data_IF_515661684253
#
_entry.id   IF_515661684253
#
_cell.length_a   1.000
_cell.length_b   1.000
_cell.length_c   1.000
_cell.angle_alpha   90.00
_cell.angle_beta   90.00
_cell.angle_gamma   90.00
#
_symmetry.space_group_name_H-M   'P 1'
#
loop_
_entity.id
_entity.type
_entity.pdbx_description
1 polymer ?
#
# COMPACT_ATOMS: atom_id res chain seq x y z
N UNK A 1 -21.70 49.33 26.13
CA UNK A 1 -22.36 47.51 27.00
C UNK A 1 -22.62 47.09 25.35
N UNK A 2 -21.19 46.26 25.51
CA UNK A 2 -21.60 45.09 24.29
C UNK A 2 -20.08 44.33 24.23
N UNK A 3 -20.17 43.34 25.00
CA UNK A 3 -19.04 42.66 25.15
C UNK A 3 -19.33 41.39 23.87
N UNK A 4 -18.71 41.39 22.57
CA UNK A 4 -18.50 40.59 21.79
C UNK A 4 -18.05 39.24 22.19
N UNK A 5 -18.40 38.55 22.43
CA UNK A 5 -18.33 36.87 22.49
C UNK A 5 -17.40 36.44 21.47
N UNK A 6 -16.56 36.71 21.34
CA UNK A 6 -15.19 35.91 20.12
C UNK A 6 -15.68 34.36 21.28
N UNK A 7 -16.80 33.30 20.82
CA UNK A 7 -16.60 32.44 20.79
C UNK A 7 -15.98 31.42 19.76
N UNK A 8 -14.67 31.11 20.21
CA UNK A 8 -13.48 30.20 19.26
C UNK A 8 -14.29 29.21 19.70
N UNK A 9 -14.97 28.89 18.19
CA UNK A 9 -15.56 27.61 18.34
C UNK A 9 -14.32 26.73 18.17
N UNK A 10 -14.09 26.07 19.30
CA UNK A 10 -13.25 24.99 19.58
C UNK A 10 -14.39 23.81 18.99
N UNK A 11 -14.18 23.50 18.03
CA UNK A 11 -14.15 22.40 17.11
C UNK A 11 -12.90 21.85 16.98
N UNK A 12 -13.29 20.25 18.02
CA UNK A 12 -12.35 19.16 18.39
C UNK A 12 -11.69 18.70 17.14
N UNK A 13 -10.63 19.08 16.20
CA UNK A 13 -10.25 18.71 14.77
C UNK A 13 -9.60 17.12 14.93
N UNK A 14 -10.49 16.34 14.62
CA UNK A 14 -10.10 14.81 14.24
C UNK A 14 -8.56 14.59 13.67
N UNK A 15 -7.64 14.54 14.58
CA UNK A 15 -6.20 14.25 14.19
C UNK A 15 -6.10 13.46 13.39
N UNK A 16 -7.09 12.43 13.06
CA UNK A 16 -6.82 11.58 11.90
C UNK A 16 -7.20 12.15 10.59
N UNK A 17 -7.65 13.09 10.60
CA UNK A 17 -8.08 13.68 8.67
C UNK A 17 -7.03 14.84 8.52
N UNK A 18 -5.78 14.66 9.24
CA UNK A 18 -4.76 16.05 9.31
C UNK A 18 -4.25 15.50 7.81
N UNK A 19 -3.81 16.51 6.90
CA UNK A 19 -2.99 16.47 5.35
C UNK A 19 -1.59 16.22 6.66
N UNK A 20 -0.57 16.14 5.48
CA UNK A 20 0.81 15.34 6.16
C UNK A 20 1.29 16.58 6.47
N UNK A 21 1.46 17.81 5.79
CA UNK A 21 1.82 18.77 5.80
C UNK A 21 1.61 20.13 6.97
N UNK A 22 0.63 19.53 7.86
CA UNK A 22 -0.62 19.97 8.69
C UNK A 22 -0.51 19.49 9.59
N UNK A 23 -0.06 18.05 9.59
CA UNK A 23 0.34 17.21 11.20
C UNK A 23 1.53 17.11 11.36
N UNK A 24 2.92 17.42 10.40
CA UNK A 24 4.07 17.65 10.54
C UNK A 24 4.50 18.82 11.59
N UNK A 25 3.49 19.60 10.67
CA UNK A 25 3.62 21.25 11.24
C UNK A 25 3.18 21.56 12.59
N UNK A 26 1.97 20.49 13.12
CA UNK A 26 1.91 20.52 14.23
C UNK A 26 2.75 19.72 15.37
N UNK A 27 3.34 18.90 14.79
CA UNK A 27 4.46 17.66 15.26
C UNK A 27 6.09 18.81 16.08
N UNK A 28 5.90 19.62 14.64
CA UNK A 28 7.27 20.77 15.43
C UNK A 28 6.72 21.78 16.18
N UNK A 29 4.98 22.31 15.97
CA UNK A 29 4.93 23.37 17.26
C UNK A 29 4.51 22.93 18.66
N UNK A 30 4.04 21.26 18.69
CA UNK A 30 4.52 20.82 19.66
C UNK A 30 5.68 20.30 20.27
N UNK A 31 6.67 19.91 19.62
CA UNK A 31 8.09 19.78 20.40
C UNK A 31 8.76 21.79 20.52
N UNK A 32 8.56 22.51 20.11
CA UNK A 32 8.84 23.71 20.37
C UNK A 32 7.87 24.18 21.62
N UNK A 33 6.56 23.55 21.85
CA UNK A 33 6.07 23.76 23.14
C UNK A 33 6.60 23.05 24.25
N UNK A 34 6.91 21.84 24.42
CA UNK A 34 7.37 20.43 24.85
C UNK A 34 8.22 19.95 24.36
N UNK A 35 9.82 20.17 24.67
CA UNK A 35 10.78 20.02 24.12
C UNK A 35 11.10 18.51 24.75
N UNK A 36 10.30 18.37 25.87
CA UNK A 36 10.35 16.80 26.33
C UNK A 36 9.66 15.46 26.02
N UNK A 37 9.02 15.89 25.12
CA UNK A 37 8.82 15.06 24.44
C UNK A 37 9.55 14.36 23.30
N UNK A 38 10.55 15.08 22.77
CA UNK A 38 11.51 15.11 21.65
C UNK A 38 12.14 13.78 21.81
N UNK A 39 12.29 13.34 22.85
CA UNK A 39 12.86 11.90 23.31
C UNK A 39 11.55 10.74 22.50
N UNK A 40 10.44 11.03 23.03
CA UNK A 40 9.55 9.86 22.87
C UNK A 40 9.42 10.18 21.28
N UNK A 41 8.95 11.09 20.68
CA UNK A 41 8.81 10.92 19.59
C UNK A 41 9.80 10.54 18.77
N UNK A 42 11.26 10.42 19.23
CA UNK A 42 11.92 10.18 18.20
C UNK A 42 12.07 8.24 18.47
N UNK A 43 11.74 7.90 19.72
CA UNK A 43 11.44 6.24 19.67
C UNK A 43 10.41 5.82 18.93
N UNK A 44 9.28 6.78 18.86
CA UNK A 44 8.23 6.33 17.71
C UNK A 44 7.93 6.45 16.69
N UNK A 45 9.39 7.30 16.23
CA UNK A 45 9.59 7.43 15.28
C UNK A 45 10.59 6.12 14.50
N UNK A 46 11.34 5.60 15.39
CA UNK A 46 12.28 4.63 15.19
C UNK A 46 11.25 3.58 15.17
N UNK A 47 10.00 3.20 16.27
CA UNK A 47 9.26 2.22 16.46
C UNK A 47 9.01 2.07 15.17
N UNK A 48 8.10 3.49 14.19
CA UNK A 48 7.25 3.43 12.97
C UNK A 48 8.18 2.77 12.12
N UNK A 49 9.08 2.85 11.89
CA UNK A 49 10.38 2.56 10.62
C UNK A 49 10.56 1.18 10.68
N UNK A 50 10.32 0.86 11.77
CA UNK A 50 10.95 -1.13 12.24
C UNK A 50 9.37 -1.61 12.43
N UNK A 51 8.30 -0.93 12.55
CA UNK A 51 7.18 -2.16 12.43
C UNK A 51 6.13 -0.54 11.75
N UNK A 52 6.17 -0.88 10.00
CA UNK A 52 5.52 -0.40 8.94
C UNK A 52 4.36 -1.11 9.36
N UNK A 53 2.77 0.26 9.38
CA UNK A 53 1.63 -0.38 9.68
C UNK A 53 1.09 -1.01 8.54
N UNK A 54 0.15 -1.90 8.03
CA UNK A 54 0.14 -2.60 6.55
C UNK A 54 -1.13 -2.06 5.90
N UNK A 55 -1.96 -1.30 7.16
CA UNK A 55 -3.62 -0.34 6.74
C UNK A 55 -2.67 1.01 6.21
N UNK A 56 -1.90 1.71 6.80
CA UNK A 56 -1.41 2.73 6.66
C UNK A 56 -0.56 2.32 4.84
N UNK A 57 0.13 1.90 4.74
CA UNK A 57 0.68 1.20 3.23
C UNK A 57 -0.55 1.02 2.43
N UNK A 58 -1.68 0.32 3.30
CA UNK A 58 -2.46 -0.11 1.90
C UNK A 58 -3.35 1.13 1.39
N UNK A 59 -3.80 2.09 2.29
CA UNK A 59 -4.19 3.05 2.16
C UNK A 59 -3.53 4.02 0.97
N UNK A 60 -2.25 4.28 1.31
CA UNK A 60 -0.82 4.71 0.11
C UNK A 60 -1.31 3.86 -1.01
N UNK A 61 -1.40 2.78 -1.55
CA UNK A 61 -1.47 2.05 -2.60
C UNK A 61 -2.78 1.85 -2.94
N UNK A 62 -4.18 2.34 -2.58
CA UNK A 62 -5.15 2.51 -3.32
C UNK A 62 -5.28 3.89 -3.44
N UNK A 63 -4.41 5.07 -2.91
CA UNK A 63 -4.97 6.41 -3.45
C UNK A 63 -3.81 6.54 -4.83
N UNK A 64 -2.99 5.64 -4.97
CA UNK A 64 -2.34 5.73 -6.03
C UNK A 64 -2.88 4.67 -7.34
N UNK A 65 -3.82 4.13 -7.14
CA UNK A 65 -4.59 3.51 -8.07
C UNK A 65 -5.75 3.80 -8.53
N UNK A 66 -6.51 4.64 -7.48
CA UNK A 66 -7.40 5.92 -7.47
C UNK A 66 -7.25 6.48 -8.57
N UNK A 67 -5.65 7.31 -8.77
CA UNK A 67 -5.15 8.35 -9.51
C UNK A 67 -4.91 7.44 -10.60
N UNK A 68 -5.21 6.09 -11.10
CA UNK A 68 -4.71 5.76 -12.21
C UNK A 68 -6.40 5.82 -13.10
N UNK A 69 -6.63 7.41 -13.79
CA UNK A 69 -7.59 7.30 -14.43
C UNK A 69 -7.44 6.59 -15.97
N UNK A 70 -8.59 6.61 -17.08
CA UNK A 70 -8.56 6.11 -18.33
C UNK A 70 -7.84 7.13 -19.25
N UNK A 71 -7.57 8.46 -18.79
CA UNK A 71 -6.71 9.47 -19.13
C UNK A 71 -5.62 8.97 -19.44
N UNK A 72 -4.79 8.14 -18.54
CA UNK A 72 -3.55 7.99 -17.60
C UNK A 72 -2.99 6.56 -19.07
N UNK A 73 -4.38 5.61 -18.84
CA UNK A 73 -4.19 4.53 -19.84
C UNK A 73 -4.30 5.53 -21.35
N UNK A 74 -4.96 5.75 -21.69
CA UNK A 74 -5.01 6.13 -23.33
C UNK A 74 -4.19 7.19 -23.17
N UNK A 75 -3.36 7.84 -22.86
CA UNK A 75 -2.18 8.81 -22.79
C UNK A 75 -1.03 7.52 -23.28
N UNK A 76 -0.78 6.38 -22.87
CA UNK A 76 -0.22 5.26 -23.21
C UNK A 76 -0.46 4.36 -24.32
N UNK A 77 -1.57 4.08 -24.19
CA UNK A 77 -2.30 4.14 -25.31
C UNK A 77 -2.41 4.67 -26.91
N UNK A 78 -1.09 4.25 -27.31
CA UNK A 78 -0.48 5.00 -28.75
C UNK A 78 1.08 5.98 -28.53
N UNK A 79 1.49 6.04 -27.39
CA UNK A 79 2.85 5.94 -27.49
C UNK A 79 4.39 5.62 -27.16
N UNK A 80 3.89 4.39 -27.37
CA UNK A 80 5.08 2.95 -27.64
C UNK A 80 5.71 3.30 -28.67
N UNK A 81 7.06 3.97 -28.72
CA UNK A 81 7.99 3.16 -30.08
C UNK A 81 7.81 2.38 -30.96
N UNK A 82 7.40 0.95 -30.55
CA UNK A 82 7.84 0.27 -30.97
C UNK A 82 6.03 -0.71 -31.71
N UNK A 83 4.77 0.05 -31.53
CA UNK A 83 3.17 -0.13 -32.32
C UNK A 83 2.29 -0.45 -31.44
N UNK A 84 0.75 -0.93 -31.92
CA UNK A 84 -0.70 -1.03 -31.00
C UNK A 84 -0.01 -1.53 -29.93
N UNK A 85 -0.01 -1.17 -28.65
CA UNK A 85 -0.75 -1.70 -27.50
C UNK A 85 -2.24 -1.37 -27.40
N UNK A 86 -2.59 -2.54 -26.69
CA UNK A 86 -3.82 -3.18 -26.98
C UNK A 86 -4.45 -1.91 -25.40
N UNK A 87 -5.70 -1.70 -25.03
CA UNK A 87 -6.26 -1.06 -23.58
C UNK A 87 -6.04 -2.37 -22.21
N UNK A 88 -6.19 -3.28 -22.52
CA UNK A 88 -5.41 -4.62 -21.70
C UNK A 88 -4.09 -4.04 -21.52
N UNK A 89 -3.30 -4.57 -22.32
CA UNK A 89 -1.71 -4.40 -22.13
C UNK A 89 -1.25 -3.26 -22.08
N UNK A 90 -1.86 -1.66 -22.00
CA UNK A 90 -1.29 -0.38 -21.46
C UNK A 90 -2.08 -0.38 -19.93
N UNK A 91 -3.37 -0.77 -19.53
CA UNK A 91 -3.52 -1.05 -18.32
C UNK A 91 -3.17 -1.89 -17.29
N UNK A 92 -2.56 -3.01 -17.50
CA UNK A 92 -1.55 -3.88 -16.74
C UNK A 92 0.34 -3.10 -17.10
N UNK A 93 0.31 -2.10 -17.61
CA UNK A 93 1.74 -2.09 -17.44
C UNK A 93 1.82 -0.59 -16.72
N UNK A 94 0.56 0.17 -16.82
CA UNK A 94 -0.12 0.76 -15.74
C UNK A 94 -0.12 0.83 -14.11
N UNK A 95 -0.87 -0.43 -14.39
CA UNK A 95 -0.99 -1.10 -12.76
C UNK A 95 0.59 -1.75 -12.48
N UNK A 96 1.51 -2.48 -13.18
CA UNK A 96 2.30 -2.81 -12.70
C UNK A 96 3.55 -1.77 -12.65
N UNK A 97 3.76 -0.46 -13.09
CA UNK A 97 4.28 0.63 -12.63
C UNK A 97 3.72 1.59 -11.60
N UNK A 98 2.64 1.31 -11.44
CA UNK A 98 2.72 2.18 -10.13
C UNK A 98 2.47 1.19 -8.93
N UNK A 99 2.63 -0.02 -8.78
CA UNK A 99 2.74 -1.21 -7.98
C UNK A 99 4.72 -1.33 -7.88
N UNK A 100 5.14 -1.09 -9.02
CA UNK A 100 6.73 -1.33 -8.62
C UNK A 100 7.43 -0.58 -7.30
N UNK A 101 6.71 0.73 -7.15
CA UNK A 101 7.57 0.73 -5.49
C UNK A 101 7.42 0.07 -4.29
N UNK A 102 6.33 -0.48 -4.28
CA UNK A 102 6.53 -1.37 -3.36
C UNK A 102 6.83 -2.62 -3.45
N UNK A 103 6.94 -3.49 -4.73
CA UNK A 103 7.53 -4.56 -4.69
C UNK A 103 8.79 -4.41 -4.53
N UNK A 104 9.04 -3.27 -4.93
CA UNK A 104 11.03 -2.72 -4.86
C UNK A 104 11.30 -2.90 -3.33
N UNK A 105 10.00 -2.05 -2.42
CA UNK A 105 10.06 -2.49 -1.00
C UNK A 105 10.28 -3.67 -0.40
N UNK A 106 9.23 -4.65 -0.53
CA UNK A 106 9.21 -5.92 -0.47
C UNK A 106 10.53 -6.49 -0.72
N UNK A 107 11.04 -6.29 -1.93
CA UNK A 107 11.96 -7.52 -2.40
C UNK A 107 13.49 -7.06 -1.30
N UNK A 108 13.94 -4.99 -1.29
CA UNK A 108 14.82 -5.12 -0.41
C UNK A 108 14.80 -5.33 0.57
N UNK A 109 13.59 -5.25 1.66
CA UNK A 109 12.92 -5.74 3.02
C UNK A 109 13.93 -7.07 3.36
N UNK A 110 13.25 -7.59 2.42
CA UNK A 110 13.31 -9.52 2.33
C UNK A 110 14.81 -9.98 2.15
N UNK A 111 15.64 -9.15 1.27
CA UNK A 111 17.38 -8.74 1.18
C UNK A 111 17.57 -8.26 2.72
N UNK A 112 17.41 -7.69 3.19
CA UNK A 112 18.05 -7.02 4.16
C UNK A 112 17.62 -8.12 5.52
N UNK A 113 16.77 -9.10 5.23
CA UNK A 113 16.31 -10.06 6.41
C UNK A 113 15.12 -9.52 7.46
N UNK A 114 14.85 -7.80 7.02
CA UNK A 114 13.62 -7.22 7.71
C UNK A 114 12.57 -7.76 7.68
N UNK A 115 12.09 -9.62 8.28
CA UNK A 115 10.74 -9.91 8.02
C UNK A 115 9.71 -9.50 8.41
N UNK A 116 9.66 -8.54 9.53
CA UNK A 116 8.76 -7.89 10.04
C UNK A 116 8.14 -6.89 9.02
N UNK A 117 9.07 -6.13 8.32
CA UNK A 117 8.91 -4.57 7.54
C UNK A 117 8.02 -4.94 6.03
N UNK A 118 9.27 -6.40 5.63
CA UNK A 118 8.75 -7.04 4.16
C UNK A 118 7.64 -7.78 4.74
N UNK A 119 6.89 -8.12 5.59
CA UNK A 119 5.10 -8.77 6.12
C UNK A 119 4.17 -7.68 5.98
N UNK A 120 4.91 -6.95 6.62
CA UNK A 120 3.91 -5.41 6.36
C UNK A 120 3.30 -4.87 4.89
N UNK A 121 4.74 -4.86 4.09
CA UNK A 121 4.31 -4.54 2.65
C UNK A 121 3.38 -5.38 1.84
N UNK A 122 3.82 -7.03 2.25
CA UNK A 122 2.85 -8.17 1.77
C UNK A 122 1.44 -8.00 1.91
N UNK A 123 1.39 -7.46 3.19
CA UNK A 123 -0.23 -7.59 3.56
C UNK A 123 -0.61 -6.33 2.97
N UNK A 124 0.13 -5.14 3.11
CA UNK A 124 -0.59 -4.13 2.51
C UNK A 124 -0.95 -4.49 1.36
N UNK A 125 0.04 -5.00 0.18
CA UNK A 125 0.09 -5.34 -1.13
C UNK A 125 -1.51 -5.86 -1.55
N UNK A 126 -1.53 -7.17 -0.44
CA UNK A 126 -2.43 -7.98 -0.79
C UNK A 126 -3.92 -7.01 -0.21
N UNK A 127 -3.94 -6.25 1.08
CA UNK A 127 -4.75 -5.61 1.36
C UNK A 127 -5.80 -4.66 0.55
N UNK A 128 -5.23 -4.15 -0.06
CA UNK A 128 -5.09 -3.07 -1.46
C UNK A 128 -5.69 -3.67 -2.72
N UNK A 129 -5.38 -4.75 -2.80
CA UNK A 129 -5.61 -5.63 -3.98
C UNK A 129 -7.11 -6.49 -3.55
N UNK A 130 -7.25 -6.72 -2.37
CA UNK A 130 -8.91 -7.20 -2.14
C UNK A 130 -9.35 -6.49 -2.25
N UNK A 131 -9.27 -4.69 -1.54
CA UNK A 131 -10.29 -3.83 -1.77
C UNK A 131 -10.36 -3.46 -3.35
N UNK A 132 -9.27 -3.25 -3.85
CA UNK A 132 -9.80 -2.72 -5.35
C UNK A 132 -10.38 -3.56 -6.26
N UNK A 133 -10.31 -5.37 -5.83
CA UNK A 133 -11.38 -5.91 -6.40
C UNK A 133 -12.58 -6.07 -5.71
N UNK A 134 -12.95 -5.22 -5.18
CA UNK A 134 -14.46 -4.63 -4.73
C UNK A 134 -14.73 -3.92 -5.10
N UNK A 135 -14.09 -2.94 -6.18
CA UNK A 135 -14.46 -1.57 -6.58
C UNK A 135 -15.08 -2.03 -8.15
N UNK A 136 -16.18 -2.68 -8.49
CA UNK A 136 -16.53 -3.18 -9.71
C UNK A 136 -16.87 -2.57 -10.52
N UNK A 137 -16.51 -0.97 -10.37
CA UNK A 137 -17.02 -0.09 -11.56
C UNK A 137 -15.92 0.68 -11.85
N UNK A 138 -14.53 0.41 -11.26
CA UNK A 138 -13.03 0.76 -11.76
C UNK A 138 -12.30 0.60 -13.00
N UNK A 139 -12.51 1.31 -13.79
CA UNK A 139 -12.40 1.00 -15.39
C UNK A 139 -11.19 0.63 -15.56
N UNK A 140 -10.60 -0.01 -14.88
CA UNK A 140 -8.87 -1.21 -14.55
C UNK A 140 -9.45 -2.25 -15.05
N UNK A 141 -10.27 -2.61 -14.03
CA UNK A 141 -10.95 -4.00 -13.39
C UNK A 141 -11.77 -4.69 -14.71
N UNK A 142 -12.49 -3.47 -15.43
CA UNK A 142 -13.08 -3.83 -17.15
C UNK A 142 -11.90 -4.61 -18.21
N UNK A 143 -11.17 -3.73 -18.09
CA UNK A 143 -9.81 -4.01 -19.17
C UNK A 143 -8.96 -5.20 -18.47
N UNK A 144 -9.14 -5.60 -17.24
CA UNK A 144 -7.79 -6.72 -16.49
C UNK A 144 -8.14 -7.01 -15.00
N UNK A 145 -9.66 -8.08 -15.13
CA UNK A 145 -10.11 -8.21 -13.83
C UNK A 145 -9.38 -9.28 -13.29
N UNK A 146 -8.53 -10.10 -13.70
CA UNK A 146 -7.56 -10.77 -12.78
C UNK A 146 -6.15 -9.94 -11.85
N UNK A 147 -6.22 -8.98 -12.23
CA UNK A 147 -4.99 -8.39 -11.90
C UNK A 147 -4.84 -8.24 -10.66
N UNK A 148 -6.22 -8.22 -9.87
CA UNK A 148 -5.81 -7.83 -8.40
C UNK A 148 -5.25 -9.02 -7.78
N UNK A 149 -5.73 -10.52 -7.97
CA UNK A 149 -5.98 -11.88 -7.46
C UNK A 149 -4.16 -12.15 -8.02
N UNK A 150 -4.12 -11.97 -9.05
CA UNK A 150 -2.70 -12.42 -9.75
C UNK A 150 -1.31 -11.97 -8.99
N UNK A 151 -1.61 -10.40 -8.58
CA UNK A 151 -0.73 -9.11 -8.16
C UNK A 151 -1.03 -9.57 -6.76
N UNK A 152 -1.87 -10.30 -6.12
CA UNK A 152 -1.60 -10.64 -4.50
C UNK A 152 -1.08 -11.96 -4.11
N UNK A 153 -1.08 -12.74 -5.45
CA UNK A 153 -0.68 -14.20 -5.51
C UNK A 153 1.24 -13.42 -5.60
N UNK A 154 1.48 -13.11 -6.41
CA UNK A 154 2.89 -12.68 -6.64
C UNK A 154 3.27 -12.37 -5.03
N UNK A 155 2.96 -11.07 -4.40
CA UNK A 155 3.50 -10.23 -3.36
C UNK A 155 3.50 -11.71 -2.62
N UNK A 156 2.32 -12.54 -2.29
CA UNK A 156 2.52 -13.92 -1.16
C UNK A 156 3.33 -14.99 -1.41
N UNK A 157 3.71 -15.02 -3.29
CA UNK A 157 5.28 -15.99 -3.56
C UNK A 157 6.31 -15.03 -3.04
N UNK A 158 6.62 -14.17 -3.27
CA UNK A 158 8.18 -13.13 -2.83
C UNK A 158 7.89 -13.45 -1.73
N UNK A 159 7.28 -12.90 -1.07
CA UNK A 159 7.17 -13.56 0.85
C UNK A 159 7.35 -14.57 1.02
N UNK A 160 6.97 -15.73 0.71
CA UNK A 160 7.19 -16.97 0.56
C UNK A 160 8.49 -17.71 0.47
N UNK A 161 8.58 -17.22 -0.18
CA UNK A 161 10.35 -17.51 -1.23
C UNK A 161 11.42 -16.59 -0.75
N UNK A 162 11.12 -15.55 0.39
CA UNK A 162 11.96 -14.96 0.32
C UNK A 162 13.04 -13.72 -0.56
N UNK A 163 12.30 -13.19 -1.56
CA UNK A 163 12.35 -11.75 -2.27
C UNK A 163 13.31 -12.70 -3.59
N UNK A 164 13.00 -14.28 -3.34
CA UNK A 164 14.28 -15.08 -4.96
C UNK A 164 12.77 -15.58 -5.72
N UNK A 165 13.02 -14.16 -6.30
CA UNK A 165 11.91 -14.67 -8.17
C UNK A 165 12.13 -15.37 -8.55
N UNK A 166 13.23 -15.89 -8.89
CA UNK A 166 13.66 -16.90 -10.11
C UNK A 166 12.44 -18.13 -9.48
N UNK A 167 12.63 -18.19 -8.12
CA UNK A 167 11.71 -19.46 -7.20
C UNK A 167 10.44 -18.94 -6.93
N UNK A 168 9.98 -17.93 -6.70
CA UNK A 168 8.41 -17.48 -6.89
C UNK A 168 7.99 -17.70 -8.03
N UNK A 169 8.71 -17.42 -9.62
CA UNK A 169 8.23 -17.56 -10.31
C UNK A 169 8.37 -19.14 -11.11
N UNK A 170 8.52 -20.45 -10.26
CA UNK A 170 8.89 -21.53 -10.54
C UNK A 170 7.49 -22.11 -9.99
N UNK A 171 7.20 -23.47 -10.99
CA UNK A 171 5.85 -24.10 -10.94
C UNK A 171 6.15 -24.61 -9.82
N UNK A 172 6.84 -25.09 -8.69
CA UNK A 172 6.99 -25.90 -7.45
C UNK A 172 7.52 -24.78 -6.64
N UNK A 173 7.49 -23.86 -6.70
CA UNK A 173 8.30 -23.03 -5.02
C UNK A 173 8.47 -23.83 -3.90
N UNK A 174 9.64 -23.94 -3.50
CA UNK A 174 10.11 -25.02 -2.17
C UNK A 174 9.36 -23.21 -1.18
N UNK A 175 8.44 -23.15 -0.82
CA UNK A 175 8.28 -22.14 0.75
C UNK A 175 8.96 -22.26 1.65
N UNK A 176 9.44 -21.36 2.03
CA UNK A 176 10.32 -21.17 3.57
C UNK A 176 9.34 -20.08 4.36
N UNK A 177 8.41 -19.04 4.41
CA UNK A 177 7.55 -18.58 5.28
C UNK A 177 5.85 -18.87 4.78
N UNK A 178 5.05 -18.76 5.82
CA UNK A 178 3.90 -18.61 5.90
C UNK A 178 3.29 -17.60 5.70
N UNK A 179 1.89 -17.19 5.15
CA UNK A 179 1.30 -15.99 5.10
C UNK A 179 0.22 -16.16 6.55
N UNK A 180 -0.14 -14.90 7.20
CA UNK A 180 -0.86 -14.99 8.13
C UNK A 180 -2.07 -15.45 8.32
N UNK A 181 -2.35 -16.30 8.55
CA UNK A 181 -3.96 -16.76 7.89
C UNK A 181 -5.28 -15.66 9.05
N UNK A 182 -5.12 -15.55 10.12
CA UNK A 182 -5.27 -14.09 10.97
C UNK A 182 -6.10 -13.15 10.42
N UNK A 183 -4.97 -13.01 10.03
CA UNK A 183 -4.77 -11.27 8.66
C UNK A 183 -5.77 -12.10 7.53
N UNK A 184 -5.40 -12.81 6.46
CA UNK A 184 -6.32 -13.13 5.64
C UNK A 184 -7.80 -13.18 5.67
N UNK A 185 -8.05 -14.52 7.08
CA UNK A 185 -9.62 -14.34 7.63
C UNK A 185 -10.05 -12.99 7.87
N UNK A 186 -9.66 -12.22 8.37
CA UNK A 186 -9.80 -11.03 9.04
C UNK A 186 -10.59 -9.50 7.49
N UNK A 187 -9.05 -10.15 6.64
CA UNK A 187 -8.70 -8.46 5.89
C UNK A 187 -9.31 -9.15 4.35
N UNK A 188 -9.35 -10.41 3.73
CA UNK A 188 -9.46 -10.75 2.65
C UNK A 188 -10.47 -12.02 3.05
N UNK A 189 -11.60 -12.00 3.44
CA UNK A 189 -11.99 -13.24 3.77
C UNK A 189 -12.46 -14.46 2.34
N UNK A 190 -12.47 -13.62 1.05
CA UNK A 190 -13.16 -14.18 -0.26
C UNK A 190 -11.77 -14.71 -0.87
N UNK A 191 -10.17 -14.86 0.27
CA UNK A 191 -9.35 -15.05 -0.97
C UNK A 191 -8.44 -16.23 0.08
N UNK A 192 -9.01 -17.19 0.58
CA UNK A 192 -9.22 -18.43 0.84
C UNK A 192 -7.54 -18.86 0.42
N UNK A 193 -6.93 -19.05 -0.41
CA UNK A 193 -6.23 -19.55 -1.21
C UNK A 193 -4.48 -19.03 -0.58
N UNK A 194 -4.84 -17.76 0.16
CA UNK A 194 -3.75 -17.35 0.60
C UNK A 194 -3.01 -18.15 1.44
N UNK A 195 -3.71 -18.69 2.32
CA UNK A 195 -3.54 -19.79 3.27
C UNK A 195 -3.13 -21.14 3.03
N UNK A 196 -2.98 -21.20 1.59
CA UNK A 196 -2.69 -22.82 1.07
C UNK A 196 -1.35 -22.62 1.08
N UNK A 197 -0.94 -24.34 1.27
CA UNK A 197 0.96 -24.24 1.27
C UNK A 197 1.02 -25.07 -0.12
#
# INVERSE_FOLDING_TARGET
>A
MKRRNDKLHSSKIDISTLDLRLAKRILELLIQRHSELQAEISELAVYALENPDEFCIAAEIEEVLDALNEGAIHSRAGLALSGYTGPEEAAAEALTEALAPYFDRLEQELKDGKDIAALAVCKAIVLAMYRFSKNEDHPLLELYEDYPIETADWAVQLWRTGGDTKKASSSKPKLTRQFPAAFAKTHTPDWEWLTDD
#
